data_IF_558781240250
#
_entry.id   IF_558781240250
#
_cell.length_a   1.000
_cell.length_b   1.000
_cell.length_c   1.000
_cell.angle_alpha   90.00
_cell.angle_beta   90.00
_cell.angle_gamma   90.00
#
_symmetry.space_group_name_H-M   'P 1'
#
loop_
_entity.id
_entity.type
_entity.pdbx_description
1 polymer ?
#
# COMPACT_ATOMS: atom_id res chain seq x y z
N UNK A 1 45.80 4.06 -17.44
CA UNK A 1 43.72 3.72 -17.15
C UNK A 1 43.65 4.84 -15.60
N UNK A 2 43.42 5.81 -15.96
CA UNK A 2 43.21 6.85 -14.88
C UNK A 2 42.08 6.42 -13.97
N UNK A 3 41.78 6.02 -12.68
CA UNK A 3 40.98 5.71 -12.29
C UNK A 3 40.40 7.17 -11.45
N UNK A 4 39.91 8.05 -11.68
CA UNK A 4 39.59 9.52 -11.20
C UNK A 4 39.16 9.25 -9.72
N UNK A 5 39.62 8.78 -8.86
CA UNK A 5 39.26 8.82 -7.22
C UNK A 5 38.62 10.38 -7.28
N UNK A 6 37.33 10.41 -7.40
CA UNK A 6 36.81 11.65 -6.83
C UNK A 6 36.96 12.04 -5.38
N UNK A 7 37.77 12.72 -5.25
CA UNK A 7 37.95 13.76 -3.76
C UNK A 7 36.29 14.09 -3.21
N UNK A 8 35.84 13.25 -2.25
CA UNK A 8 34.61 13.41 -1.22
C UNK A 8 35.03 13.96 -0.02
N UNK A 9 34.47 15.37 0.38
CA UNK A 9 34.22 15.66 1.52
C UNK A 9 32.87 15.95 2.40
N UNK A 10 32.78 15.74 3.23
CA UNK A 10 31.79 16.01 4.38
C UNK A 10 31.40 17.43 4.49
N UNK A 11 30.51 18.15 4.28
CA UNK A 11 29.84 19.29 4.89
C UNK A 11 29.51 19.60 6.38
N UNK A 12 30.08 20.50 7.06
CA UNK A 12 30.07 20.67 8.95
C UNK A 12 29.75 21.66 9.24
N UNK A 13 29.13 22.24 10.45
CA UNK A 13 28.83 23.83 10.85
C UNK A 13 29.07 23.83 11.98
N UNK A 14 29.66 24.66 12.74
CA UNK A 14 30.02 24.64 14.36
C UNK A 14 29.00 25.32 14.78
N UNK A 15 28.46 25.60 16.10
CA UNK A 15 27.81 26.21 16.89
C UNK A 15 27.50 27.60 16.66
N UNK A 16 28.32 28.28 15.44
CA UNK A 16 28.30 29.69 15.21
C UNK A 16 27.41 29.77 14.08
N UNK A 17 27.24 28.48 13.00
CA UNK A 17 26.89 28.40 11.92
C UNK A 17 28.26 28.32 10.46
N UNK A 18 29.76 28.53 10.48
CA UNK A 18 30.47 28.66 10.25
C UNK A 18 30.15 27.14 9.91
N UNK A 19 30.95 27.12 8.32
CA UNK A 19 30.87 26.04 7.26
C UNK A 19 32.41 25.58 7.06
N UNK A 20 32.55 24.33 7.31
CA UNK A 20 33.89 23.12 7.61
C UNK A 20 33.54 22.29 6.45
N UNK A 21 35.08 21.83 6.09
CA UNK A 21 34.97 20.32 5.04
C UNK A 21 36.31 19.78 5.87
N UNK A 22 35.63 18.06 5.84
CA UNK A 22 35.92 16.82 6.30
C UNK A 22 36.30 15.68 5.51
N UNK A 23 37.27 15.05 5.43
CA UNK A 23 37.00 13.62 5.06
C UNK A 23 37.09 12.36 6.31
N UNK A 24 37.46 13.12 7.58
CA UNK A 24 36.94 12.27 8.43
C UNK A 24 35.61 11.80 8.40
N UNK A 25 35.13 10.63 8.52
CA UNK A 25 33.58 10.57 8.56
C UNK A 25 33.39 9.30 9.81
N UNK A 26 33.64 9.71 11.14
CA UNK A 26 33.56 9.44 11.95
C UNK A 26 32.47 10.49 13.02
N UNK A 27 31.37 9.76 12.66
CA UNK A 27 30.41 10.58 13.46
C UNK A 27 29.60 10.09 14.21
N UNK A 28 28.78 10.57 15.67
CA UNK A 28 27.70 9.97 16.13
C UNK A 28 26.61 10.88 16.61
N UNK A 29 25.36 10.08 17.26
CA UNK A 29 24.37 10.90 17.47
C UNK A 29 24.73 12.00 18.71
N UNK A 30 24.05 13.34 18.85
CA UNK A 30 24.03 14.11 20.04
C UNK A 30 22.59 14.11 20.56
N UNK A 31 22.72 14.26 22.12
CA UNK A 31 21.25 14.36 22.55
C UNK A 31 19.93 15.58 22.11
N UNK A 32 20.47 15.96 20.97
CA UNK A 32 19.24 17.24 19.89
C UNK A 32 19.51 15.56 18.94
N UNK A 33 19.80 14.43 18.47
CA UNK A 33 19.59 14.08 17.64
C UNK A 33 20.07 14.21 16.09
N UNK A 34 21.38 15.40 16.60
CA UNK A 34 21.92 15.72 15.45
C UNK A 34 22.85 14.53 14.90
N UNK A 35 23.40 14.87 13.35
CA UNK A 35 24.80 13.96 13.31
C UNK A 35 26.45 14.38 13.45
N UNK A 36 26.88 14.59 14.70
CA UNK A 36 28.10 15.71 15.03
C UNK A 36 29.47 14.64 15.26
N UNK A 37 30.23 15.14 14.87
CA UNK A 37 31.86 14.22 15.12
C UNK A 37 32.05 14.98 16.27
N UNK A 38 33.66 14.31 16.26
CA UNK A 38 34.12 14.40 17.71
C UNK A 38 34.25 15.43 18.38
N UNK A 39 34.60 16.14 17.48
CA UNK A 39 34.32 17.98 17.81
C UNK A 39 33.29 18.65 18.33
N UNK A 40 32.07 17.83 17.83
CA UNK A 40 30.59 18.30 18.04
C UNK A 40 30.27 19.72 17.03
N UNK A 41 31.23 19.01 15.72
CA UNK A 41 30.28 20.14 14.54
C UNK A 41 29.33 18.87 13.83
N UNK A 42 28.36 19.77 13.33
CA UNK A 42 27.11 19.03 12.73
C UNK A 42 27.55 19.15 11.31
N UNK A 43 26.99 17.50 10.93
CA UNK A 43 27.14 17.03 9.33
C UNK A 43 25.55 17.51 8.90
N UNK A 44 25.93 17.97 7.76
CA UNK A 44 25.02 19.03 7.12
C UNK A 44 24.70 18.30 5.87
N UNK A 45 23.57 18.16 5.28
CA UNK A 45 22.71 17.95 4.14
C UNK A 45 21.53 18.76 3.63
N UNK A 46 20.68 17.96 2.74
CA UNK A 46 19.38 17.92 2.11
C UNK A 46 18.30 17.92 3.52
N UNK A 47 17.28 18.49 3.44
CA UNK A 47 16.32 17.86 4.36
C UNK A 47 15.56 17.37 3.69
N UNK A 48 14.52 16.56 4.64
CA UNK A 48 13.61 15.75 3.88
C UNK A 48 12.10 16.12 4.66
N UNK A 49 11.60 16.46 3.37
CA UNK A 49 10.11 17.17 3.95
C UNK A 49 8.82 16.31 2.95
N UNK A 50 7.48 16.55 3.31
CA UNK A 50 6.61 16.06 3.04
C UNK A 50 5.84 14.96 3.49
N UNK A 51 4.90 14.54 3.29
CA UNK A 51 4.34 12.59 3.83
C UNK A 51 4.06 11.79 2.29
N UNK A 52 4.59 10.87 1.55
CA UNK A 52 6.31 10.49 2.39
C UNK A 52 7.42 11.76 1.94
N UNK A 53 8.23 11.84 3.37
CA UNK A 53 9.42 12.54 3.12
C UNK A 53 9.89 12.27 1.90
N UNK A 54 10.10 13.39 1.20
CA UNK A 54 11.10 13.65 -0.27
C UNK A 54 12.35 14.18 0.11
N UNK A 55 13.69 14.30 -0.16
CA UNK A 55 14.62 14.97 -0.55
C UNK A 55 14.99 16.16 -1.13
N UNK A 56 14.51 17.54 -1.06
CA UNK A 56 14.53 18.72 -1.60
C UNK A 56 15.72 18.81 -1.77
N UNK A 57 16.82 18.51 -2.77
CA UNK A 57 17.83 18.54 -3.75
C UNK A 57 18.24 19.81 -3.95
N UNK A 58 17.33 21.11 -4.04
CA UNK A 58 17.58 22.16 -4.19
C UNK A 58 17.38 23.31 -2.67
N UNK A 59 17.39 22.86 -1.87
CA UNK A 59 17.21 23.68 -0.48
C UNK A 59 18.32 23.92 0.30
N UNK A 60 18.46 24.80 1.11
CA UNK A 60 19.83 25.04 1.64
C UNK A 60 19.83 23.87 2.66
N UNK A 61 20.96 23.52 2.69
CA UNK A 61 21.96 22.66 3.43
C UNK A 61 21.43 22.83 4.95
N UNK A 62 21.31 21.95 5.73
CA UNK A 62 21.06 21.78 7.10
C UNK A 62 21.55 20.65 8.28
N UNK A 63 21.91 21.21 8.96
CA UNK A 63 22.15 20.07 9.95
C UNK A 63 21.63 18.47 9.32
N UNK A 64 22.13 17.50 9.67
CA UNK A 64 21.23 16.36 9.39
C UNK A 64 20.88 15.76 10.67
N UNK A 65 19.36 15.78 11.12
CA UNK A 65 18.78 14.93 12.39
C UNK A 65 17.93 13.87 12.04
N UNK A 66 18.47 12.82 12.95
CA UNK A 66 17.66 11.65 13.21
C UNK A 66 16.25 11.62 13.83
N UNK A 67 15.34 12.09 13.61
CA UNK A 67 14.19 11.86 14.22
C UNK A 67 13.98 10.74 15.44
N UNK A 68 13.73 10.51 16.20
CA UNK A 68 12.86 9.23 17.45
C UNK A 68 11.21 9.27 17.27
N UNK A 69 10.85 10.14 16.18
CA UNK A 69 9.30 10.09 16.50
C UNK A 69 8.61 9.00 15.79
N UNK A 70 7.69 8.59 16.09
CA UNK A 70 7.17 7.35 15.64
C UNK A 70 6.67 7.52 13.93
N UNK A 71 6.51 6.39 12.80
CA UNK A 71 6.50 7.29 11.87
C UNK A 71 4.85 6.88 11.84
N UNK A 72 3.79 8.08 11.11
CA UNK A 72 2.55 7.88 11.03
C UNK A 72 1.66 6.88 9.96
N UNK A 73 1.06 6.10 10.51
CA UNK A 73 0.18 5.22 10.20
C UNK A 73 0.00 5.59 8.52
N UNK A 74 0.20 4.96 7.08
CA UNK A 74 -0.65 5.56 6.03
C UNK A 74 -1.92 5.06 5.46
N UNK A 75 -3.09 5.40 5.52
CA UNK A 75 -4.19 4.99 4.89
C UNK A 75 -4.22 4.38 3.92
N UNK A 76 -4.60 2.91 3.00
CA UNK A 76 -4.28 2.74 1.76
C UNK A 76 -5.23 3.44 0.62
N UNK A 77 -4.50 3.50 -0.49
CA UNK A 77 -5.40 4.40 -1.22
C UNK A 77 -5.53 3.45 -2.48
N UNK A 78 -4.53 2.52 -2.54
CA UNK A 78 -4.43 1.53 -4.06
C UNK A 78 -4.35 -0.01 -3.46
N UNK A 79 -5.15 -1.19 -3.69
CA UNK A 79 -4.48 -2.56 -3.60
C UNK A 79 -5.29 -3.35 -4.82
N UNK A 80 -4.43 -4.15 -4.90
CA UNK A 80 -4.41 -5.38 -5.97
C UNK A 80 -4.65 -6.93 -5.83
N UNK A 81 -5.36 -7.72 -6.71
CA UNK A 81 -5.42 -8.71 -6.51
C UNK A 81 -6.19 -9.41 -7.89
N UNK A 82 -4.82 -10.50 -8.51
CA UNK A 82 -4.87 -11.20 -9.51
C UNK A 82 -5.23 -12.58 -9.43
N UNK A 83 -6.02 -12.88 -10.03
CA UNK A 83 -6.42 -14.16 -9.66
C UNK A 83 -6.93 -15.27 -11.36
N UNK A 84 -6.97 -16.02 -11.46
CA UNK A 84 -7.23 -16.99 -12.72
C UNK A 84 -8.86 -17.49 -12.24
N UNK A 85 -9.81 -17.48 -12.81
CA UNK A 85 -11.16 -18.26 -12.77
C UNK A 85 -11.63 -19.24 -13.15
N UNK A 86 -12.25 -20.35 -13.29
CA UNK A 86 -12.62 -21.72 -13.73
C UNK A 86 -13.66 -21.28 -14.49
N UNK A 87 -13.31 -21.38 -16.23
CA UNK A 87 -14.44 -21.08 -16.82
C UNK A 87 -15.54 -21.72 -17.00
N UNK A 88 -14.79 -23.28 -16.64
CA UNK A 88 -16.10 -23.95 -16.38
C UNK A 88 -16.99 -24.71 -15.17
N UNK A 89 -16.78 -23.43 -13.98
CA UNK A 89 -17.60 -23.29 -13.06
C UNK A 89 -18.50 -23.26 -13.12
N UNK A 90 -19.62 -24.04 -11.98
CA UNK A 90 -21.10 -23.75 -12.53
C UNK A 90 -21.94 -22.18 -11.83
N UNK A 91 -22.62 -21.52 -12.38
CA UNK A 91 -23.55 -20.33 -11.67
C UNK A 91 -23.68 -20.88 -10.51
N UNK A 92 -23.99 -20.84 -8.68
CA UNK A 92 -24.09 -21.04 -7.79
C UNK A 92 -25.34 -21.56 -7.74
N UNK A 93 -26.15 -22.50 -7.12
CA UNK A 93 -27.53 -22.86 -6.95
C UNK A 93 -28.11 -21.95 -6.25
N UNK A 94 -27.57 -21.74 -5.28
CA UNK A 94 -28.10 -20.98 -3.78
C UNK A 94 -28.01 -19.44 -4.30
N UNK A 95 -28.83 -18.42 -4.11
CA UNK A 95 -29.49 -17.28 -4.17
C UNK A 95 -30.32 -16.93 -3.06
N UNK A 96 -30.20 -15.61 -2.89
CA UNK A 96 -28.98 -14.41 -2.95
C UNK A 96 -27.70 -14.63 -2.18
N UNK A 97 -26.44 -13.93 -2.91
CA UNK A 97 -25.46 -14.22 -2.35
C UNK A 97 -25.17 -14.33 -0.64
N UNK A 98 -24.37 -14.81 -0.52
CA UNK A 98 -24.26 -14.71 1.13
C UNK A 98 -22.71 -14.82 1.78
N UNK A 99 -21.65 -14.21 2.36
CA UNK A 99 -20.94 -14.65 3.03
C UNK A 99 -21.07 -15.90 3.99
N UNK A 100 -21.69 -15.79 4.78
CA UNK A 100 -21.87 -17.46 5.41
C UNK A 100 -22.56 -18.72 4.90
N UNK A 101 -22.80 -18.53 3.79
CA UNK A 101 -23.21 -19.96 2.54
C UNK A 101 -21.94 -19.83 2.28
N UNK A 102 -21.17 -21.10 1.73
CA UNK A 102 -20.31 -21.36 0.84
C UNK A 102 -20.79 -21.55 -0.59
N UNK A 103 -21.92 -22.10 -0.65
CA UNK A 103 -22.31 -23.07 -1.43
C UNK A 103 -22.78 -21.51 -2.67
N UNK A 104 -22.92 -19.95 -2.10
CA UNK A 104 -23.88 -19.12 -2.76
C UNK A 104 -22.31 -18.46 -3.53
N UNK A 105 -21.37 -19.09 -3.42
CA UNK A 105 -20.07 -18.05 -4.33
C UNK A 105 -19.07 -19.10 -4.81
N UNK A 106 -18.16 -18.40 -5.76
CA UNK A 106 -17.39 -19.69 -6.37
C UNK A 106 -15.80 -19.66 -5.80
N UNK A 107 -15.48 -18.63 -5.43
CA UNK A 107 -14.26 -18.13 -5.03
C UNK A 107 -14.17 -17.36 -3.71
N UNK A 108 -13.60 -17.15 -2.75
CA UNK A 108 -13.02 -15.80 -2.06
C UNK A 108 -11.71 -15.90 -1.61
N UNK A 109 -11.61 -14.88 -1.88
CA UNK A 109 -9.88 -14.28 -1.64
C UNK A 109 -9.85 -13.20 -0.69
N UNK A 110 -9.04 -12.86 -0.12
CA UNK A 110 -8.62 -11.80 1.14
C UNK A 110 -7.57 -10.95 0.76
N UNK A 111 -7.48 -9.56 1.20
CA UNK A 111 -6.45 -8.22 1.00
C UNK A 111 -6.86 -7.66 2.20
N UNK A 112 -5.47 -7.65 3.16
CA UNK A 112 -5.39 -6.86 4.53
C UNK A 112 -5.14 -5.02 3.85
N UNK A 113 -5.68 -4.56 4.32
CA UNK A 113 -5.68 -2.65 3.93
C UNK A 113 -5.58 -2.31 5.26
N UNK A 114 -4.69 -1.04 5.62
CA UNK A 114 -5.04 0.32 6.65
C UNK A 114 -5.63 0.78 6.87
N UNK A 115 -6.27 1.60 7.88
CA UNK A 115 -6.55 3.09 8.23
C UNK A 115 -5.63 3.85 8.25
N UNK A 116 -6.61 5.15 8.82
CA UNK A 116 -5.71 6.49 9.03
C UNK A 116 -5.07 6.52 10.26
N UNK A 117 -5.30 5.02 11.03
CA UNK A 117 -4.38 5.05 12.44
C UNK A 117 -3.44 3.71 12.23
N UNK A 118 -3.67 3.15 11.32
CA UNK A 118 -3.10 1.81 10.85
C UNK A 118 -3.28 0.40 11.95
N UNK A 119 -5.30 0.67 11.90
CA UNK A 119 -5.89 -1.08 11.95
C UNK A 119 -5.82 -1.56 10.99
N UNK A 120 -5.60 -2.69 10.93
CA UNK A 120 -5.68 -3.93 9.63
C UNK A 120 -7.33 -4.10 9.35
N UNK A 121 -8.05 -3.98 8.20
CA UNK A 121 -8.93 -4.77 8.02
C UNK A 121 -8.69 -5.67 6.77
N UNK A 122 -9.11 -6.80 7.10
CA UNK A 122 -9.13 -8.06 6.38
C UNK A 122 -10.43 -7.84 5.37
N UNK A 123 -9.91 -7.61 3.74
CA UNK A 123 -10.98 -7.39 2.97
C UNK A 123 -11.12 -8.41 2.60
N UNK A 124 -12.26 -9.59 2.42
CA UNK A 124 -12.67 -10.60 2.30
C UNK A 124 -13.93 -10.49 0.45
N UNK A 125 -12.67 -11.15 -0.59
CA UNK A 125 -13.52 -10.86 -2.12
C UNK A 125 -14.18 -11.63 -2.56
N UNK A 126 -15.21 -12.19 -3.07
CA UNK A 126 -15.99 -12.99 -3.30
C UNK A 126 -16.10 -12.98 -4.65
N UNK A 127 -16.31 -13.82 -5.47
CA UNK A 127 -16.33 -14.03 -6.92
C UNK A 127 -17.35 -15.20 -7.28
N UNK A 128 -18.52 -14.58 -7.88
CA UNK A 128 -20.03 -15.28 -8.03
C UNK A 128 -20.12 -15.35 -9.43
N UNK A 129 -20.08 -16.19 -10.09
CA UNK A 129 -20.41 -16.62 -11.96
C UNK A 129 -22.22 -16.51 -11.80
N UNK A 130 -22.11 -15.35 -13.17
CA UNK A 130 -23.53 -14.51 -13.00
C UNK A 130 -24.44 -15.44 -14.25
N UNK A 131 -23.00 -15.52 -15.14
CA UNK A 131 -23.13 -16.15 -16.61
C UNK A 131 -21.75 -16.39 -17.57
N UNK A 132 -21.68 -17.08 -18.85
CA UNK A 132 -20.53 -17.42 -19.19
C UNK A 132 -19.62 -15.71 -19.56
N UNK A 133 -18.56 -16.06 -18.65
CA UNK A 133 -17.62 -14.77 -18.74
C UNK A 133 -17.98 -13.28 -17.89
N UNK A 134 -18.91 -14.06 -17.23
CA UNK A 134 -19.18 -12.81 -16.04
C UNK A 134 -19.31 -13.10 -14.90
N UNK A 135 -18.40 -12.69 -14.31
CA UNK A 135 -18.03 -12.90 -12.41
C UNK A 135 -18.77 -11.62 -11.81
N UNK A 136 -19.65 -11.49 -10.90
CA UNK A 136 -19.61 -10.44 -9.55
C UNK A 136 -18.70 -10.19 -8.66
N UNK A 137 -18.50 -9.65 -8.40
CA UNK A 137 -17.79 -9.49 -7.32
C UNK A 137 -18.42 -8.85 -5.72
N UNK A 138 -18.00 -9.54 -4.66
CA UNK A 138 -18.54 -8.87 -3.70
C UNK A 138 -17.40 -8.30 -2.76
N UNK A 139 -17.63 -7.24 -1.88
CA UNK A 139 -16.36 -6.94 -0.71
C UNK A 139 -17.15 -7.51 0.60
N UNK A 140 -16.47 -7.55 1.40
CA UNK A 140 -16.69 -7.44 3.18
C UNK A 140 -15.75 -7.55 3.96
N UNK A 141 -15.65 -6.40 4.60
CA UNK A 141 -14.32 -6.25 6.05
C UNK A 141 -15.29 -6.79 6.74
N UNK A 142 -14.09 -8.45 6.85
CA UNK A 142 -14.12 -9.01 8.11
C UNK A 142 -14.06 -8.79 9.57
N UNK A 143 -12.84 -7.54 9.39
CA UNK A 143 -12.79 -6.82 10.93
C UNK A 143 -13.34 -5.98 11.67
N UNK A 144 -14.44 -5.60 10.85
CA UNK A 144 -15.43 -4.49 11.35
C UNK A 144 -16.91 -5.71 11.78
N UNK A 145 -17.22 -5.62 13.30
CA UNK A 145 -18.17 -6.81 13.36
C UNK A 145 -19.32 -5.89 13.57
N UNK A 146 -19.45 -4.49 13.45
CA UNK A 146 -20.55 -4.06 12.91
C UNK A 146 -20.85 -4.06 11.50
N UNK A 147 -20.14 -4.08 10.96
CA UNK A 147 -20.27 -4.95 8.90
C UNK A 147 -21.84 -5.11 8.55
N UNK A 148 -21.86 -4.60 7.76
CA UNK A 148 -23.36 -4.99 7.19
C UNK A 148 -23.07 -6.24 6.29
N UNK A 149 -23.89 -6.90 5.83
CA UNK A 149 -23.80 -8.03 4.38
C UNK A 149 -23.84 -7.32 3.15
N UNK A 150 -23.19 -7.87 2.70
CA UNK A 150 -23.30 -6.99 1.06
C UNK A 150 -24.17 -7.70 0.67
N UNK A 151 -25.14 -6.71 -0.12
CA UNK A 151 -26.37 -7.87 -0.58
C UNK A 151 -26.66 -7.55 -2.03
N UNK A 152 -25.42 -6.51 -2.72
CA UNK A 152 -24.48 -5.50 -3.97
C UNK A 152 -23.33 -6.07 -4.13
N UNK A 153 -23.02 -6.23 -5.78
CA UNK A 153 -22.13 -6.75 -6.40
C UNK A 153 -21.48 -5.36 -6.35
N UNK A 154 -20.37 -5.21 -6.09
CA UNK A 154 -19.42 -4.17 -5.81
C UNK A 154 -19.01 -3.55 -7.16
N UNK A 155 -18.52 -4.77 -8.36
CA UNK A 155 -18.30 -4.44 -9.37
C UNK A 155 -18.56 -6.04 -10.36
N UNK A 156 -18.83 -5.94 -11.61
CA UNK A 156 -18.73 -7.17 -12.43
C UNK A 156 -17.60 -7.14 -13.31
N UNK A 157 -16.69 -8.15 -13.23
CA UNK A 157 -15.89 -8.84 -13.79
C UNK A 157 -16.03 -9.47 -15.46
N UNK A 158 -15.51 -8.72 -16.64
CA UNK A 158 -16.62 -9.10 -17.91
C UNK A 158 -14.49 -9.53 -18.90
N UNK A 159 -14.71 -10.87 -18.99
CA UNK A 159 -13.67 -11.93 -19.85
C UNK A 159 -14.10 -11.55 -21.21
N UNK A 160 -13.18 -12.11 -21.97
CA UNK A 160 -13.37 -12.21 -23.82
C UNK A 160 -13.00 -13.34 -23.92
N UNK A 161 -13.46 -13.71 -25.25
CA UNK A 161 -13.57 -15.34 -25.53
C UNK A 161 -11.92 -15.86 -25.25
N UNK A 162 -11.21 -15.28 -24.87
CA UNK A 162 -9.51 -15.54 -24.85
C UNK A 162 -9.08 -15.43 -23.75
N UNK A 163 -10.24 -15.29 -22.57
CA UNK A 163 -10.40 -15.50 -21.03
C UNK A 163 -9.42 -14.25 -20.61
N UNK A 164 -8.95 -13.16 -21.18
CA UNK A 164 -8.56 -11.87 -20.72
C UNK A 164 -9.83 -11.00 -20.58
N UNK A 165 -9.64 -10.31 -19.18
CA UNK A 165 -10.43 -8.98 -18.63
C UNK A 165 -10.37 -7.92 -19.64
N UNK A 166 -11.71 -7.71 -19.60
CA UNK A 166 -12.17 -6.49 -20.52
C UNK A 166 -12.48 -5.27 -20.17
N UNK A 167 -13.28 -5.77 -18.90
CA UNK A 167 -13.90 -4.68 -18.16
C UNK A 167 -14.27 -4.98 -16.63
N UNK A 168 -14.62 -3.84 -15.57
CA UNK A 168 -15.06 -3.93 -14.20
C UNK A 168 -13.54 -4.46 -13.48
N UNK A 169 -12.24 -4.58 -14.24
CA UNK A 169 -11.03 -4.62 -13.56
C UNK A 169 -10.53 -3.73 -12.21
N UNK A 170 -11.69 -2.77 -12.05
CA UNK A 170 -11.15 -1.57 -11.02
C UNK A 170 -12.07 -0.91 -9.93
N UNK A 171 -12.15 -1.01 -8.99
CA UNK A 171 -14.00 -0.58 -8.34
C UNK A 171 -13.03 -0.06 -7.13
N UNK A 172 -13.87 1.33 -6.22
CA UNK A 172 -13.36 1.93 -5.21
C UNK A 172 -14.06 1.05 -4.08
N UNK A 173 -13.26 0.73 -3.16
CA UNK A 173 -13.71 0.26 -1.98
C UNK A 173 -13.75 1.35 -1.16
N UNK A 174 -14.74 1.19 0.40
CA UNK A 174 -14.29 1.71 1.84
C UNK A 174 -14.61 0.55 2.36
N UNK A 175 -14.03 0.28 3.20
CA UNK A 175 -13.74 -0.47 4.84
C UNK A 175 -14.87 0.42 5.59
N UNK A 176 -14.99 -0.34 6.69
CA UNK A 176 -15.97 -0.30 7.88
C UNK A 176 -15.09 0.82 9.11
N UNK A 177 -16.13 1.26 9.78
CA UNK A 177 -14.99 2.12 10.24
C UNK A 177 -14.68 1.49 12.26
N UNK A 178 -13.91 1.02 11.96
CA UNK A 178 -12.90 0.46 13.59
C UNK A 178 -12.21 1.48 14.74
N UNK A 179 -12.91 1.47 15.83
CA UNK A 179 -12.04 2.51 16.97
C UNK A 179 -11.98 3.78 16.50
N UNK A 180 -13.31 4.36 16.19
CA UNK A 180 -13.36 5.92 15.56
C UNK A 180 -12.45 6.16 14.69
N UNK A 181 -11.99 5.01 13.81
CA UNK A 181 -10.50 5.50 12.78
C UNK A 181 -11.35 6.63 11.68
N UNK A 182 -10.88 6.96 11.35
CA UNK A 182 -11.16 6.87 9.45
C UNK A 182 -11.37 6.54 8.59
N UNK A 183 -11.88 5.33 7.90
CA UNK A 183 -12.16 4.50 7.23
C UNK A 183 -11.49 4.99 5.63
N UNK A 184 -10.93 3.75 5.46
CA UNK A 184 -9.94 3.85 4.35
C UNK A 184 -10.61 3.62 3.24
N UNK A 185 -10.36 4.54 1.97
CA UNK A 185 -10.92 4.43 0.91
C UNK A 185 -10.02 4.37 -0.15
N UNK A 186 -9.82 3.03 -1.11
CA UNK A 186 -9.17 2.67 -2.31
C UNK A 186 -9.08 2.22 -3.12
N UNK A 187 -8.94 2.55 -4.37
CA UNK A 187 -9.00 1.47 -5.50
C UNK A 187 -8.56 0.05 -5.64
N UNK A 188 -9.40 -0.60 -5.70
CA UNK A 188 -8.75 -2.26 -5.68
C UNK A 188 -8.98 -2.33 -7.06
N UNK A 189 -7.49 -3.45 -7.63
CA UNK A 189 -7.02 -3.98 -9.24
C UNK A 189 -7.60 -4.66 -9.31
N UNK A 190 -7.72 -5.75 -10.40
CA UNK A 190 -8.11 -6.79 -10.68
C UNK A 190 -6.91 -6.81 -12.11
N UNK A 191 -6.49 -6.21 -12.33
CA UNK A 191 -5.39 -5.80 -13.58
C UNK A 191 -4.82 -7.28 -13.36
N UNK A 192 -4.68 -7.82 -14.98
CA UNK A 192 -4.11 -9.22 -15.14
C UNK A 192 -4.65 -10.41 -15.00
N UNK A 193 -6.03 -10.38 -14.11
CA UNK A 193 -6.77 -11.60 -14.07
C UNK A 193 -7.17 -12.09 -15.32
N UNK A 194 -7.36 -13.94 -15.60
CA UNK A 194 -7.69 -14.54 -16.59
C UNK A 194 -8.91 -15.10 -15.97
N UNK A 195 -9.90 -15.39 -16.88
CA UNK A 195 -10.62 -16.77 -16.87
C UNK A 195 -9.86 -17.57 -18.01
N UNK A 196 -9.66 -19.02 -17.09
CA UNK A 196 -9.35 -20.02 -18.20
C UNK A 196 -10.37 -21.37 -17.72
N UNK A 197 -10.00 -22.86 -19.10
CA UNK A 197 -10.51 -24.09 -18.23
C UNK A 197 -9.28 -24.33 -17.51
N UNK A 198 -9.39 -25.08 -16.06
CA UNK A 198 -8.88 -25.62 -15.38
C UNK A 198 -8.67 -27.00 -16.27
N UNK A 199 -7.04 -27.63 -16.44
CA UNK A 199 -6.83 -29.23 -16.70
C UNK A 199 -6.93 -29.46 -15.69
N UNK A 200 -7.30 -30.37 -15.32
CA UNK A 200 -6.93 -31.18 -14.05
C UNK A 200 -6.05 -32.16 -14.56
#
# INVERSE_FOLDING_TARGET
MSRLARTVFFRLVDSNGSVFYSRNGQFKLDENRNLVNMQGMQLTGYPATGTPPTIQQGANPAPITIPNTLMAAKSTTTASMQINLNSTDPVPSKTPFSVSDADSYNKKGTVTVYDSQGNAHDMNVYFVKTKDNEWAVYTHDSSDPAATAPTTASTTLKFNENGILESGGTVNITTGTINGATAATFSLSFLNSMQQKHRG
#
